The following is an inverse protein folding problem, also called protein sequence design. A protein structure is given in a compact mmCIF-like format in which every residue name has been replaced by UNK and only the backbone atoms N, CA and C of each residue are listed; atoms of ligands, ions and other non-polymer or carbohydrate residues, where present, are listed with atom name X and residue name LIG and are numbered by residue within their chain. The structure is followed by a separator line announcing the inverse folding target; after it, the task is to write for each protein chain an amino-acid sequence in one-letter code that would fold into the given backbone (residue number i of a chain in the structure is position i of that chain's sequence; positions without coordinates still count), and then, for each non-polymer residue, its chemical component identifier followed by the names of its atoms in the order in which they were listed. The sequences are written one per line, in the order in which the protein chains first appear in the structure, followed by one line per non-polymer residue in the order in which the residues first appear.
data_IF_965858752919
#
_entry.id   IF_965858752919
#
_cell.length_a   1.000
_cell.length_b   1.000
_cell.length_c   1.000
_cell.angle_alpha   90.00
_cell.angle_beta   90.00
_cell.angle_gamma   90.00
#
_symmetry.space_group_name_H-M   'P 1'
#
loop_
_entity.id
_entity.type
_entity.pdbx_description
1 polymer ?
#
# COMPACT_ATOMS: atom_id res chain seq x y z
N UNK A 1 3.58 24.91 -42.65
CA UNK A 1 2.39 24.40 -42.29
C UNK A 1 2.68 23.05 -41.28
N UNK A 2 2.22 23.30 -40.28
CA UNK A 2 2.21 22.81 -38.64
C UNK A 2 1.32 21.28 -38.70
N UNK A 3 1.65 20.49 -38.76
CA UNK A 3 0.60 19.40 -37.95
C UNK A 3 0.90 18.82 -36.43
N UNK A 4 -0.09 19.12 -36.19
CA UNK A 4 0.46 18.44 -34.48
C UNK A 4 -0.09 16.87 -34.76
N UNK A 5 0.40 16.07 -34.00
CA UNK A 5 -0.11 15.43 -33.44
C UNK A 5 0.13 15.06 -31.90
N UNK A 6 -0.90 15.35 -31.66
CA UNK A 6 -1.38 14.58 -30.15
C UNK A 6 -1.56 13.55 -29.90
N UNK A 7 -0.82 12.52 -29.12
CA UNK A 7 -1.59 11.42 -28.54
C UNK A 7 0.10 10.69 -28.04
N UNK A 8 -0.32 9.95 -26.95
CA UNK A 8 -0.85 10.45 -25.22
C UNK A 8 -0.15 10.15 -24.32
N UNK A 9 -0.50 10.84 -23.38
CA UNK A 9 0.08 10.80 -21.78
C UNK A 9 0.42 9.36 -21.54
N UNK A 10 1.27 9.13 -20.94
CA UNK A 10 1.27 7.68 -20.06
C UNK A 10 0.92 8.21 -19.03
N UNK A 11 0.02 8.18 -18.72
CA UNK A 11 -0.34 8.44 -17.57
C UNK A 11 0.44 7.03 -16.51
N UNK A 12 1.17 7.26 -15.83
CA UNK A 12 2.03 5.98 -14.90
C UNK A 12 0.84 5.50 -14.37
N UNK A 13 0.56 4.51 -14.90
CA UNK A 13 -0.02 3.03 -14.43
C UNK A 13 0.71 2.82 -13.23
N UNK A 14 0.69 3.12 -12.21
CA UNK A 14 1.18 2.30 -10.55
C UNK A 14 0.85 0.81 -10.86
N UNK A 15 1.68 0.06 -11.61
CA UNK A 15 1.17 -1.29 -11.25
C UNK A 15 1.10 -1.89 -10.29
N UNK A 16 -0.09 -2.06 -10.04
CA UNK A 16 -0.76 -2.84 -8.61
C UNK A 16 -0.35 -4.28 -8.51
N UNK A 17 0.91 -4.25 -7.89
CA UNK A 17 1.57 -5.97 -7.21
C UNK A 17 0.36 -6.71 -7.48
N UNK A 18 0.28 -7.55 -7.74
CA UNK A 18 -0.87 -8.71 -8.67
C UNK A 18 -1.46 -9.67 -6.80
N UNK A 19 -0.46 -9.88 -6.13
CA UNK A 19 -0.68 -10.21 -4.59
C UNK A 19 -0.96 -9.02 -3.41
N UNK A 20 -1.41 -7.92 -3.95
CA UNK A 20 -1.58 -6.56 -3.05
C UNK A 20 -2.85 -7.30 -2.08
N UNK A 21 -3.83 -8.12 -3.15
CA UNK A 21 -5.07 -8.55 -1.99
C UNK A 21 -4.58 -9.54 -1.32
N UNK A 22 -3.84 -9.92 -1.16
CA UNK A 22 -2.96 -11.50 -0.76
C UNK A 22 -2.55 -11.13 0.94
N UNK A 23 -2.11 -9.33 0.57
CA UNK A 23 -1.17 -9.16 2.08
C UNK A 23 -2.26 -8.81 3.04
N UNK A 24 -1.74 -9.22 4.36
CA UNK A 24 -2.66 -8.51 5.51
C UNK A 24 -2.59 -7.48 6.10
N UNK A 25 -2.43 -6.75 5.88
CA UNK A 25 -2.90 -5.45 6.25
C UNK A 25 -3.01 -4.60 7.69
N UNK A 26 -3.74 -5.57 8.55
CA UNK A 26 -4.46 -5.59 8.86
C UNK A 26 -4.08 -6.44 10.63
N UNK A 27 -4.16 -6.54 11.94
CA UNK A 27 -4.51 -6.85 13.20
C UNK A 27 -5.21 -7.65 13.00
N UNK A 28 -5.63 -8.77 14.26
CA UNK A 28 -6.64 -9.05 14.89
C UNK A 28 -7.48 -8.88 15.64
N UNK A 29 -7.25 -7.50 16.00
CA UNK A 29 -8.24 -6.55 16.84
C UNK A 29 -8.75 -5.74 15.22
N UNK A 30 -8.42 -5.59 13.85
CA UNK A 30 -8.75 -4.95 13.22
C UNK A 30 -7.70 -3.36 12.95
N UNK A 31 -6.88 -3.15 13.32
CA UNK A 31 -6.01 -2.10 13.70
C UNK A 31 -5.51 -1.93 12.58
N UNK A 32 -4.78 -1.20 11.69
CA UNK A 32 -4.13 -0.62 10.90
C UNK A 32 -2.43 -1.22 11.00
N UNK A 33 -1.66 -1.86 10.63
CA UNK A 33 -0.67 -2.52 10.34
C UNK A 33 0.65 -1.47 10.48
N UNK A 34 1.57 -0.66 11.25
CA UNK A 34 2.29 0.55 10.93
C UNK A 34 3.43 -0.26 10.09
N UNK A 35 3.76 -0.94 10.48
CA UNK A 35 5.00 -1.83 9.43
C UNK A 35 4.55 -3.32 9.12
N UNK A 36 4.65 -3.02 8.16
CA UNK A 36 4.55 -4.53 7.12
C UNK A 36 5.92 -5.33 6.38
N UNK A 37 5.86 -6.44 6.42
CA UNK A 37 6.99 -7.28 5.80
C UNK A 37 6.94 -7.13 4.51
N UNK A 38 8.23 -7.27 3.61
CA UNK A 38 8.43 -6.83 2.64
C UNK A 38 9.28 -8.36 2.05
N UNK A 39 8.74 -8.51 0.66
CA UNK A 39 9.10 -9.75 0.37
C UNK A 39 10.05 -9.59 -0.20
N UNK A 40 11.36 -10.48 0.84
CA UNK A 40 12.61 -10.10 0.26
C UNK A 40 13.16 -10.98 -1.16
N UNK A 41 12.32 -12.09 -1.69
CA UNK A 41 12.55 -12.72 -3.14
C UNK A 41 12.10 -11.43 -4.08
N UNK A 42 11.29 -10.72 -3.63
CA UNK A 42 10.82 -9.79 -4.76
C UNK A 42 11.84 -8.64 -5.16
N UNK A 43 12.05 -8.55 -3.83
CA UNK A 43 13.68 -7.40 -3.45
C UNK A 43 14.73 -8.56 -4.41
N UNK A 44 15.09 -9.58 -4.71
CA UNK A 44 16.43 -9.88 -5.70
C UNK A 44 15.17 -10.44 -6.82
N UNK A 45 14.28 -9.81 -7.24
CA UNK A 45 13.96 -10.27 -8.72
C UNK A 45 13.59 -11.57 -8.60
N UNK A 46 13.29 -12.17 -7.70
CA UNK A 46 12.92 -13.97 -8.21
C UNK A 46 11.51 -14.36 -7.37
N UNK A 47 10.88 -13.59 -7.16
CA UNK A 47 9.15 -13.89 -6.57
C UNK A 47 8.61 -13.29 -7.66
N UNK A 48 8.30 -14.51 -8.49
CA UNK A 48 6.82 -14.66 -9.23
C UNK A 48 5.73 -15.27 -9.03
N UNK A 49 5.07 -14.98 -7.47
CA UNK A 49 3.60 -15.67 -7.10
C UNK A 49 2.61 -14.76 -6.61
N UNK A 50 1.85 -15.37 -7.41
CA UNK A 50 0.89 -14.07 -7.25
C UNK A 50 0.14 -13.62 -6.14
N UNK A 51 -0.09 -15.17 -5.11
CA UNK A 51 -0.30 -15.36 -3.89
C UNK A 51 0.77 -15.25 -2.85
N UNK A 52 1.65 -14.03 -3.03
CA UNK A 52 2.82 -14.22 -2.05
C UNK A 52 2.16 -12.91 -0.99
N UNK A 53 2.14 -13.49 0.32
CA UNK A 53 2.09 -13.09 1.89
C UNK A 53 2.69 -11.42 2.33
N UNK A 54 3.64 -11.05 1.11
CA UNK A 54 4.82 -10.22 1.55
C UNK A 54 4.47 -9.00 0.35
N UNK A 55 4.81 -7.79 0.84
CA UNK A 55 4.72 -6.87 -0.18
C UNK A 55 5.79 -6.68 -0.97
N UNK A 56 5.14 -6.24 -2.35
CA UNK A 56 5.87 -6.05 -3.23
C UNK A 56 6.29 -5.10 -3.94
N UNK A 57 7.27 -4.07 -3.42
CA UNK A 57 7.49 -2.50 -4.07
C UNK A 57 7.68 -2.59 -5.13
N UNK A 58 6.94 -1.99 -5.66
CA UNK A 58 7.06 -1.26 -6.89
C UNK A 58 7.58 0.02 -7.31
N UNK A 59 7.41 0.44 -6.01
CA UNK A 59 8.05 2.46 -5.55
C UNK A 59 9.18 2.18 -5.27
N UNK A 60 10.21 2.89 -5.54
CA UNK A 60 11.43 3.04 -4.98
C UNK A 60 11.56 4.15 -4.47
N UNK A 61 10.36 4.80 -3.59
CA UNK A 61 10.24 6.18 -2.99
C UNK A 61 9.93 6.07 -1.18
N UNK A 62 9.83 4.89 -1.44
CA UNK A 62 9.39 4.09 -0.10
C UNK A 62 10.57 3.60 1.10
N UNK A 63 10.85 3.98 2.06
CA UNK A 63 11.99 3.21 3.22
C UNK A 63 11.60 2.34 3.03
N UNK A 64 12.74 1.13 3.05
CA UNK A 64 12.70 -0.16 3.71
C UNK A 64 13.50 -0.41 4.80
N UNK A 65 13.30 -1.13 6.06
CA UNK A 65 14.35 -0.71 6.65
C UNK A 65 14.23 -1.91 7.69
N UNK A 66 15.14 -2.93 7.94
CA UNK A 66 14.75 -4.15 8.60
C UNK A 66 13.74 -5.67 7.47
N UNK A 67 14.05 -4.91 6.43
CA UNK A 67 12.92 -6.11 5.65
C UNK A 67 11.20 -5.21 5.90
N UNK A 68 11.26 -4.31 6.49
CA UNK A 68 9.54 -3.57 6.83
C UNK A 68 9.73 -2.28 6.44
N UNK A 69 8.63 -2.17 5.83
CA UNK A 69 7.99 -0.57 4.77
C UNK A 69 7.38 0.09 5.77
N UNK A 70 7.02 1.13 6.20
CA UNK A 70 6.12 1.91 7.30
C UNK A 70 5.17 2.27 6.63
N UNK A 71 3.69 1.86 6.64
CA UNK A 71 2.40 2.65 5.89
C UNK A 71 2.13 3.81 6.19
N UNK A 72 1.57 4.61 5.30
CA UNK A 72 1.08 5.81 5.25
C UNK A 72 -0.25 5.80 5.94
N UNK A 73 -0.25 6.33 7.12
CA UNK A 73 -1.49 6.76 7.68
C UNK A 73 -2.45 7.36 7.02
N UNK A 74 -1.86 8.27 6.78
CA UNK A 74 -3.04 9.36 6.04
C UNK A 74 -3.34 9.01 4.49
N UNK A 75 -2.57 8.30 4.06
CA UNK A 75 -3.11 7.63 2.66
C UNK A 75 -3.78 6.91 2.68
N UNK A 76 -4.12 5.71 3.49
CA UNK A 76 -5.12 4.90 4.20
C UNK A 76 -6.58 5.95 4.55
N UNK A 77 -6.21 7.10 4.88
CA UNK A 77 -7.55 7.78 4.99
C UNK A 77 -8.08 8.76 4.25
N UNK A 78 -7.23 8.53 2.64
CA UNK A 78 -7.55 9.42 1.61
C UNK A 78 -6.36 10.76 1.87
N UNK A 79 -5.91 10.83 2.65
CA UNK A 79 -5.64 12.46 2.95
C UNK A 79 -3.61 12.61 2.62
N UNK A 80 -3.34 11.83 2.28
CA UNK A 80 -1.61 11.72 1.41
C UNK A 80 -1.92 12.26 0.26
N UNK A 81 -1.56 13.76 0.37
CA UNK A 81 -1.67 14.22 -1.13
C UNK A 81 0.21 14.35 -1.87
N UNK A 82 0.76 14.08 -1.19
CA UNK A 82 2.60 14.25 -1.06
C UNK A 82 2.75 13.55 -2.72
N UNK A 83 3.48 14.15 -3.30
CA UNK A 83 3.75 13.42 -5.06
C UNK A 83 4.93 12.21 -4.29
N UNK A 84 5.49 12.48 -3.14
CA UNK A 84 6.44 11.85 -2.72
C UNK A 84 6.75 11.14 -1.40
N UNK A 85 5.40 10.56 -0.95
CA UNK A 85 5.25 10.10 0.12
C UNK A 85 6.24 8.78 0.70
N UNK A 86 7.16 9.04 1.72
CA UNK A 86 8.38 8.08 1.95
C UNK A 86 7.83 6.89 2.55
N UNK A 87 6.39 7.04 2.88
CA UNK A 87 5.54 5.77 3.44
C UNK A 87 4.98 4.94 2.26
N UNK A 88 4.53 4.07 2.82
CA UNK A 88 4.25 2.94 1.76
C UNK A 88 2.51 2.92 1.52
N UNK A 89 1.99 3.47 0.44
CA UNK A 89 0.84 3.55 0.30
C UNK A 89 -0.13 2.23 -0.15
N UNK A 90 -0.82 1.92 0.45
CA UNK A 90 -1.84 0.43 0.19
C UNK A 90 -2.09 0.61 -1.52
N UNK A 91 -2.01 -0.10 -2.44
CA UNK A 91 -3.02 0.17 -3.59
C UNK A 91 -4.24 -0.43 -3.28
N UNK A 92 -4.45 -1.39 -2.66
CA UNK A 92 -5.88 -2.16 -2.40
C UNK A 92 -6.52 -0.64 -1.68
N UNK A 93 -7.82 -0.67 -1.84
CA UNK A 93 -8.86 -0.02 -0.43
C UNK A 93 -9.10 -1.23 0.68
N UNK A 94 -8.24 -0.72 1.49
CA UNK A 94 -8.55 -2.13 2.87
C UNK A 94 -10.06 -1.49 3.37
N UNK A 95 -10.83 -2.87 3.59
CA UNK A 95 -12.03 -2.70 3.92
C UNK A 95 -12.04 -1.52 5.92
N UNK A 96 -13.24 -1.07 5.68
CA UNK A 96 -12.85 0.02 7.07
C UNK A 96 -13.07 -0.87 8.40
N UNK A 97 -12.21 -0.16 8.92
CA UNK A 97 -11.80 -0.67 10.19
C UNK A 97 -13.04 -0.62 10.97
N UNK A 98 -13.31 -2.14 11.24
CA UNK A 98 -14.98 -2.30 11.80
C UNK A 98 -15.12 -1.47 13.18
N UNK A 99 -16.41 -0.80 13.06
CA UNK A 99 -16.98 -0.30 13.69
C UNK A 99 -16.91 -0.73 15.65
N UNK A 100 -15.65 -0.64 16.09
CA UNK A 100 -15.74 -1.27 17.50
C UNK A 100 -15.20 -0.69 18.69
N UNK A 101 -15.07 0.48 18.28
CA UNK A 101 -14.65 1.52 19.25
C UNK A 101 -15.65 2.64 19.47
N UNK A 102 -17.18 2.05 19.56
CA UNK A 102 -18.43 2.97 20.08
C UNK A 102 -18.74 1.64 21.27
N UNK A 103 -18.13 0.95 21.66
CA UNK A 103 -18.41 0.25 22.62
C UNK A 103 -18.35 -0.28 24.02
N UNK A 104 -16.80 0.49 24.78
CA UNK A 104 -16.41 0.68 25.66
C UNK A 104 -16.99 1.73 26.26
N UNK A 105 -17.70 2.33 26.19
CA UNK A 105 -18.23 3.78 27.55
C UNK A 105 -19.23 4.15 27.68
N UNK A 106 -20.00 2.30 27.81
CA UNK A 106 -21.74 2.81 28.34
C UNK A 106 -21.73 1.09 29.26
N UNK A 107 -21.68 1.06 29.98
CA UNK A 107 -22.25 1.02 31.66
C UNK A 107 -21.79 0.16 32.38
N UNK A 108 -22.26 0.76 33.91
CA UNK A 108 -23.37 1.24 34.36
C UNK A 108 -23.21 2.48 35.07
#
# INVERSE_FOLDING_TARGET
MWIALAALATVGAQVVPQNAHCVVYTDSCGQLLDTLPVCQDFNRQVCNRPACKFIHLSDGNVEVIENRVTVCRDAVKGACMRPQCKYYHIPVALPPAPLMAIASSATP
#
